data_IF_664991317565
#
_entry.id   IF_664991317565
#
_cell.length_a   1.000
_cell.length_b   1.000
_cell.length_c   1.000
_cell.angle_alpha   90.00
_cell.angle_beta   90.00
_cell.angle_gamma   90.00
#
_symmetry.space_group_name_H-M   'P 1'
#
loop_
_entity.id
_entity.type
_entity.pdbx_description
1 polymer ?
#
# COMPACT_ATOMS: atom_id res chain seq x y z
N UNK A 1 -4.50 -0.61 -1.25
CA UNK A 1 -3.67 -0.04 -1.78
C UNK A 1 -2.75 0.53 -1.31
N UNK A 2 -1.47 0.19 -1.97
CA UNK A 2 0.08 0.89 -1.67
C UNK A 2 0.08 2.25 -2.08
N UNK A 3 1.08 2.58 -1.37
CA UNK A 3 1.06 3.94 -1.84
C UNK A 3 2.42 4.38 -1.73
N UNK A 4 3.35 5.32 -2.12
CA UNK A 4 5.02 6.27 -1.69
C UNK A 4 4.45 7.83 -2.01
N UNK A 5 5.22 8.42 -1.15
CA UNK A 5 5.14 10.20 -1.63
C UNK A 5 6.48 10.28 -0.65
N UNK A 6 7.13 11.35 -1.45
CA UNK A 6 8.16 12.16 -0.57
C UNK A 6 8.36 13.61 -0.57
N UNK A 7 8.84 14.29 0.05
CA UNK A 7 8.70 15.32 0.05
C UNK A 7 9.78 15.89 0.74
N UNK A 8 10.76 17.28 0.38
CA UNK A 8 11.85 17.70 1.36
C UNK A 8 11.32 19.36 1.31
N UNK A 9 11.56 19.64 2.06
CA UNK A 9 11.42 21.24 2.79
C UNK A 9 12.41 22.09 3.86
N UNK A 10 12.65 23.18 3.35
CA UNK A 10 13.17 24.00 3.94
C UNK A 10 12.95 24.54 4.91
N UNK A 11 13.93 24.24 6.25
CA UNK A 11 13.27 24.82 7.80
C UNK A 11 13.85 25.58 8.47
N UNK A 12 14.18 26.25 9.19
CA UNK A 12 14.39 27.16 10.33
C UNK A 12 16.06 26.50 10.97
N UNK A 13 15.43 24.85 10.78
CA UNK A 13 16.38 23.93 11.53
C UNK A 13 17.39 23.25 10.44
N UNK A 14 16.79 23.44 9.34
CA UNK A 14 17.48 22.86 8.23
C UNK A 14 16.32 21.89 6.94
N UNK A 15 16.86 20.85 6.16
CA UNK A 15 16.33 20.29 5.21
C UNK A 15 15.44 19.11 6.32
N UNK A 16 14.41 19.37 5.83
CA UNK A 16 13.49 18.27 6.03
C UNK A 16 13.21 17.44 5.63
N UNK A 17 13.24 16.26 5.16
CA UNK A 17 13.27 14.91 4.64
C UNK A 17 11.75 14.23 4.78
N UNK A 18 10.80 13.79 3.95
CA UNK A 18 9.94 13.28 4.54
C UNK A 18 9.47 11.89 3.51
N UNK A 19 9.62 10.79 3.89
CA UNK A 19 9.35 9.29 3.29
C UNK A 19 7.78 9.35 3.44
N UNK A 20 6.70 8.69 3.15
CA UNK A 20 5.69 8.00 3.65
C UNK A 20 5.05 6.85 2.59
N UNK A 21 5.22 5.99 3.18
CA UNK A 21 4.55 4.81 2.19
C UNK A 21 3.83 4.01 2.91
N UNK A 22 3.00 2.76 2.57
CA UNK A 22 1.99 2.24 2.88
C UNK A 22 1.78 0.67 1.69
N UNK A 23 0.99 -0.22 2.80
CA UNK A 23 0.73 -1.58 2.17
C UNK A 23 -0.68 -2.04 2.45
N UNK A 24 -1.40 -2.50 2.02
CA UNK A 24 -2.25 -3.28 2.51
C UNK A 24 -2.49 -3.42 3.71
N UNK A 25 -3.51 -3.59 4.76
CA UNK A 25 -3.76 -3.82 5.87
C UNK A 25 -5.28 -3.88 6.16
N UNK A 26 -6.02 -5.08 6.49
CA UNK A 26 -7.07 -4.46 7.67
C UNK A 26 -7.56 -3.28 8.01
N UNK A 27 -6.41 -3.04 9.46
CA UNK A 27 -6.47 -1.72 9.77
C UNK A 27 -5.51 -0.75 9.31
N UNK A 28 -5.87 0.64 10.06
CA UNK A 28 -4.90 1.60 10.29
C UNK A 28 -3.95 1.41 11.57
N UNK A 29 -2.48 0.80 10.85
CA UNK A 29 -1.23 0.62 11.36
C UNK A 29 -0.15 1.66 11.32
N UNK A 30 0.48 2.65 12.02
CA UNK A 30 1.15 3.59 12.09
C UNK A 30 2.42 3.60 12.67
N UNK A 31 3.54 3.52 11.41
CA UNK A 31 5.10 3.42 12.16
C UNK A 31 5.77 4.52 12.02
N UNK A 32 6.17 5.44 12.69
CA UNK A 32 6.81 6.72 12.96
C UNK A 32 7.97 6.24 12.88
N UNK A 33 9.53 6.82 12.43
CA UNK A 33 10.72 7.15 12.64
C UNK A 33 10.89 8.50 12.45
N UNK A 34 11.18 9.61 13.33
CA UNK A 34 11.15 10.92 13.33
C UNK A 34 12.92 11.40 13.90
N UNK A 35 13.25 12.43 13.62
CA UNK A 35 14.17 12.69 14.11
C UNK A 35 14.07 13.46 15.93
N UNK A 36 14.94 13.18 16.83
CA UNK A 36 14.55 13.33 18.03
C UNK A 36 14.06 14.94 18.11
N UNK A 37 14.41 15.82 17.16
CA UNK A 37 14.12 17.39 17.49
C UNK A 37 12.43 17.46 16.79
N UNK A 38 12.03 16.56 15.84
CA UNK A 38 10.75 16.46 15.64
C UNK A 38 9.56 15.55 16.24
N UNK A 39 10.33 14.87 16.75
CA UNK A 39 9.44 13.39 17.81
C UNK A 39 8.34 14.00 18.71
N UNK A 40 8.36 15.04 18.83
CA UNK A 40 7.16 16.11 19.81
C UNK A 40 6.10 16.22 19.08
N UNK A 41 5.72 16.03 17.97
CA UNK A 41 5.11 16.41 17.12
C UNK A 41 4.71 15.48 16.07
N UNK A 42 4.71 14.12 16.55
CA UNK A 42 3.93 12.93 16.05
C UNK A 42 2.48 12.56 16.57
N UNK A 43 2.41 12.66 17.90
CA UNK A 43 0.67 13.07 18.19
C UNK A 43 0.28 13.91 16.77
N UNK A 44 0.29 14.75 16.59
CA UNK A 44 -0.50 15.79 15.43
C UNK A 44 -0.22 14.88 14.11
N UNK A 45 0.98 14.44 14.04
CA UNK A 45 0.89 13.52 12.62
C UNK A 45 -0.28 12.37 12.66
N UNK A 46 0.00 11.36 14.03
CA UNK A 46 -0.99 10.71 13.78
C UNK A 46 -2.47 10.89 13.76
N UNK A 47 -2.90 12.06 14.55
CA UNK A 47 -3.78 12.80 13.91
C UNK A 47 -4.28 12.89 12.99
N UNK A 48 -3.57 14.02 12.38
CA UNK A 48 -3.62 14.20 10.72
C UNK A 48 -4.23 12.90 9.47
N UNK A 49 -2.87 11.82 10.34
CA UNK A 49 -3.10 10.66 8.90
C UNK A 49 -4.38 9.91 9.60
N UNK A 50 -5.06 9.82 10.83
CA UNK A 50 -5.93 9.23 10.86
C UNK A 50 -7.38 9.81 10.61
N UNK A 51 -7.75 10.73 10.65
CA UNK A 51 -8.81 11.98 10.00
C UNK A 51 -8.72 11.85 8.73
N UNK A 52 -7.47 11.48 7.46
CA UNK A 52 -7.47 11.03 5.94
C UNK A 52 -7.31 9.71 5.87
N UNK A 53 -6.96 8.73 6.61
CA UNK A 53 -6.58 7.51 5.88
C UNK A 53 -7.76 6.24 6.95
N UNK A 54 -8.57 5.92 6.71
CA UNK A 54 -9.32 4.61 7.23
C UNK A 54 -8.66 3.24 8.09
N UNK A 55 -7.54 3.02 7.02
CA UNK A 55 -6.83 1.91 6.99
C UNK A 55 -5.89 1.48 6.07
N UNK A 56 -4.57 0.76 6.73
CA UNK A 56 -3.29 0.07 5.75
C UNK A 56 -2.33 0.33 6.66
N UNK A 57 -1.38 0.00 6.28
CA UNK A 57 -0.14 -0.29 7.10
C UNK A 57 0.92 1.18 6.80
N UNK A 58 1.42 1.86 7.56
CA UNK A 58 1.66 3.18 7.49
C UNK A 58 3.14 2.75 7.80
N UNK A 59 4.04 3.84 6.99
CA UNK A 59 5.16 3.69 7.64
C UNK A 59 5.59 5.42 7.15
N UNK A 60 5.89 6.34 8.56
CA UNK A 60 6.62 7.68 8.07
C UNK A 60 7.82 7.64 8.62
N UNK A 61 9.11 8.37 7.42
CA UNK A 61 10.18 8.62 7.83
C UNK A 61 10.36 10.38 7.70
N UNK A 62 10.67 10.90 9.06
CA UNK A 62 11.17 12.66 9.15
C UNK A 62 12.45 12.47 9.43
N UNK A 63 13.66 12.85 8.59
CA UNK A 63 14.51 13.12 8.81
C UNK A 63 14.99 14.69 8.68
N UNK A 64 15.63 15.29 9.88
CA UNK A 64 15.99 16.64 9.67
C UNK A 64 17.35 16.55 9.58
N UNK A 65 18.18 16.88 8.39
CA UNK A 65 19.50 16.98 8.53
C UNK A 65 19.85 18.50 8.27
N UNK A 66 20.35 18.86 9.34
CA UNK A 66 21.13 20.26 9.59
C UNK A 66 21.87 20.69 8.16
N UNK A 67 21.64 21.89 8.14
CA UNK A 67 22.20 22.55 6.92
C UNK A 67 23.70 23.19 7.12
N UNK A 68 24.12 22.88 8.24
CA UNK A 68 25.27 23.53 8.55
C UNK A 68 25.41 24.59 8.71
N UNK A 69 26.24 25.33 8.37
CA UNK A 69 26.37 27.05 8.96
C UNK A 69 25.67 27.92 7.87
N UNK A 70 24.53 27.83 8.33
CA UNK A 70 23.57 29.31 7.96
C UNK A 70 23.93 30.11 7.69
N UNK A 71 23.22 31.39 6.68
CA UNK A 71 24.26 32.24 6.27
C UNK A 71 23.80 33.75 7.55
N UNK A 72 23.17 33.20 8.49
CA UNK A 72 22.66 33.71 10.01
C UNK A 72 23.60 33.58 10.83
N UNK A 73 25.12 32.73 10.38
CA UNK A 73 25.10 32.09 11.63
C UNK A 73 26.48 33.45 11.97
N UNK A 74 26.53 33.38 13.35
CA UNK A 74 26.87 34.80 13.93
C UNK A 74 27.86 33.99 14.78
N UNK A 75 29.37 34.87 15.30
CA UNK A 75 29.94 34.80 16.41
C UNK A 75 29.56 34.67 17.94
N UNK A 76 29.06 33.83 18.76
CA UNK A 76 29.34 33.92 20.14
C UNK A 76 30.76 34.95 20.19
N UNK A 77 30.64 36.30 20.41
CA UNK A 77 31.54 36.95 21.05
C UNK A 77 32.04 36.95 22.52
N UNK A 78 30.88 36.84 23.16
CA UNK A 78 31.13 36.81 24.62
C UNK A 78 31.57 35.24 24.93
N UNK A 79 31.40 33.91 24.29
CA UNK A 79 31.85 32.78 24.32
C UNK A 79 32.90 32.76 24.06
N UNK A 80 33.69 33.51 22.79
CA UNK A 80 35.14 33.52 22.22
C UNK A 80 35.90 34.17 23.22
N UNK A 81 35.75 35.35 23.60
CA UNK A 81 36.16 36.19 24.52
C UNK A 81 36.56 35.18 26.10
N UNK A 82 35.67 34.25 26.51
CA UNK A 82 35.84 33.41 28.29
C UNK A 82 37.04 32.49 27.16
N UNK A 83 36.67 31.85 26.05
CA UNK A 83 37.31 30.85 25.20
C UNK A 83 38.91 31.50 25.18
N UNK A 84 39.25 32.54 24.74
CA UNK A 84 40.80 33.74 24.70
C UNK A 84 40.98 33.52 26.09
N UNK A 85 40.82 33.61 27.26
CA UNK A 85 40.72 34.32 28.00
C UNK A 85 41.31 32.90 28.84
N UNK A 86 40.65 31.43 28.72
CA UNK A 86 41.06 30.22 29.38
C UNK A 86 42.72 29.81 28.79
N UNK A 87 42.39 30.28 27.62
CA UNK A 87 43.75 29.40 26.12
C UNK A 87 44.69 30.60 27.00
N UNK A 88 44.66 31.67 27.05
CA UNK A 88 46.03 32.82 27.66
C UNK A 88 46.29 32.38 29.39
N UNK A 89 44.96 31.49 30.36
CA UNK A 89 45.25 30.75 31.60
C UNK A 89 46.50 29.66 30.96
N UNK A 90 46.04 28.67 30.28
CA UNK A 90 46.65 27.58 29.75
C UNK A 90 48.02 27.72 29.69
N UNK A 91 48.31 29.02 28.41
CA UNK A 91 49.63 29.41 27.89
C UNK A 91 50.36 30.04 28.68
N UNK A 92 49.78 30.17 30.17
CA UNK A 92 51.13 30.72 30.97
C UNK A 92 51.19 29.49 32.26
N UNK A 93 50.45 28.76 32.19
CA UNK A 93 50.73 27.42 33.18
C UNK A 93 51.49 26.67 32.37
N UNK A 94 51.72 26.07 30.80
CA UNK A 94 52.50 25.61 29.95
C UNK A 94 52.61 26.28 28.66
N UNK A 95 53.87 27.09 29.07
CA UNK A 95 54.45 27.85 28.23
C UNK A 95 54.86 26.79 26.36
N UNK A 96 54.67 25.05 26.55
CA UNK A 96 54.89 24.50 25.56
C UNK A 96 53.55 24.30 24.90
N UNK A 97 52.53 24.54 25.32
CA UNK A 97 50.87 24.34 24.27
C UNK A 97 50.76 25.31 23.64
N UNK A 98 50.27 24.61 22.20
CA UNK A 98 50.21 25.43 20.99
C UNK A 98 48.72 26.31 21.16
N UNK A 99 48.50 27.50 20.85
CA UNK A 99 47.17 27.98 20.72
C UNK A 99 46.65 27.61 19.72
N UNK A 100 44.79 27.64 20.29
CA UNK A 100 44.11 26.98 19.48
C UNK A 100 43.84 27.83 18.01
N UNK A 101 44.23 27.03 17.13
CA UNK A 101 43.55 26.91 15.65
C UNK A 101 42.34 27.79 15.09
N UNK A 102 41.70 28.71 14.22
CA UNK A 102 40.67 28.80 14.25
C UNK A 102 39.63 27.69 13.75
N UNK A 103 40.03 26.61 13.47
CA UNK A 103 38.62 25.41 13.36
C UNK A 103 38.58 25.07 14.43
N UNK A 104 39.68 24.99 15.57
CA UNK A 104 39.62 24.41 16.57
C UNK A 104 38.12 25.41 17.90
N UNK A 105 38.47 26.57 17.23
CA UNK A 105 37.74 27.89 18.38
C UNK A 105 36.18 27.20 17.48
N UNK A 106 36.65 27.49 16.15
CA UNK A 106 34.97 27.47 15.20
C UNK A 106 34.34 26.25 15.83
N UNK A 107 34.87 25.15 15.96
CA UNK A 107 34.63 23.37 16.57
C UNK A 107 33.98 23.56 17.99
N UNK A 108 34.49 24.57 19.11
CA UNK A 108 34.05 24.73 20.35
C UNK A 108 32.87 24.83 20.58
N UNK A 109 31.97 24.10 21.24
CA UNK A 109 30.40 24.40 21.63
C UNK A 109 30.06 25.70 22.05
N UNK A 110 29.33 26.39 21.65
CA UNK A 110 28.89 27.50 21.95
C UNK A 110 30.00 29.10 21.12
N UNK A 111 30.58 28.89 20.24
CA UNK A 111 31.25 29.74 19.65
C UNK A 111 30.57 30.07 18.59
N UNK A 112 29.83 29.22 17.47
CA UNK A 112 29.30 29.38 16.63
C UNK A 112 27.47 29.81 17.29
N UNK A 113 27.15 30.59 17.22
CA UNK A 113 25.56 30.71 17.57
C UNK A 113 24.84 30.30 16.22
N UNK A 114 24.42 29.36 16.33
CA UNK A 114 23.10 29.30 15.85
C UNK A 114 21.32 29.72 15.83
N UNK A 115 20.93 30.55 15.30
CA UNK A 115 19.44 31.53 15.39
C UNK A 115 18.85 29.92 16.58
N UNK A 116 18.34 30.14 17.59
CA UNK A 116 17.48 29.43 18.05
C UNK A 116 16.77 29.86 17.32
N UNK A 117 16.01 28.79 16.58
CA UNK A 117 14.64 28.68 15.71
C UNK A 117 13.58 29.11 17.02
N UNK A 118 12.32 29.96 16.68
CA UNK A 118 11.15 29.66 17.12
C UNK A 118 11.01 28.52 16.49
N UNK A 119 10.17 27.45 17.97
CA UNK A 119 9.73 26.48 18.57
C UNK A 119 8.32 26.44 17.40
N UNK A 120 7.14 27.86 17.48
CA UNK A 120 6.15 27.44 17.20
C UNK A 120 6.17 27.61 15.46
N UNK A 121 7.36 28.42 15.42
CA UNK A 121 7.20 28.98 13.60
C UNK A 121 7.65 27.48 12.66
N UNK A 122 9.18 26.68 13.70
CA UNK A 122 9.33 25.82 13.17
C UNK A 122 8.30 24.64 13.33
N UNK A 123 7.45 24.08 14.29
CA UNK A 123 6.52 23.15 14.10
C UNK A 123 5.46 23.52 13.26
N UNK A 124 5.05 24.92 12.50
CA UNK A 124 4.23 24.99 11.49
C UNK A 124 4.96 24.77 10.46
N UNK A 125 6.22 24.82 10.20
CA UNK A 125 6.63 24.65 8.62
C UNK A 125 7.21 23.46 8.83
N UNK A 126 7.16 22.10 9.55
CA UNK A 126 6.82 20.42 9.87
C UNK A 126 5.49 20.34 9.58
N UNK A 127 4.73 20.59 10.29
CA UNK A 127 3.06 20.31 9.81
C UNK A 127 2.84 20.73 8.11
N UNK A 128 3.55 21.53 7.45
CA UNK A 128 2.95 22.30 6.69
C UNK A 128 3.62 21.15 5.41
N UNK A 129 4.76 20.97 5.91
CA UNK A 129 5.39 20.00 4.88
C UNK A 129 4.96 18.23 5.05
N UNK A 130 4.78 18.07 6.04
CA UNK A 130 3.97 16.72 6.52
C UNK A 130 2.62 16.52 5.31
N UNK A 131 1.71 17.72 6.16
CA UNK A 131 0.61 17.63 4.89
C UNK A 131 0.43 17.54 3.52
N UNK A 132 1.36 18.26 3.35
CA UNK A 132 2.09 18.68 1.30
C UNK A 132 2.36 17.14 1.02
N UNK A 133 3.24 16.40 2.00
CA UNK A 133 3.62 14.73 1.52
C UNK A 133 2.37 13.82 1.49
N UNK A 134 1.47 14.46 2.37
CA UNK A 134 0.20 13.64 3.16
C UNK A 134 -0.37 13.37 1.26
N UNK A 135 -0.59 14.84 0.75
CA UNK A 135 -1.83 15.29 0.35
C UNK A 135 -1.32 14.48 -1.39
N UNK A 136 0.48 14.10 -1.75
CA UNK A 136 0.73 14.06 -2.59
C UNK A 136 0.76 12.16 -2.73
N UNK A 137 0.51 11.29 -1.26
CA UNK A 137 0.58 10.60 -1.20
C UNK A 137 -0.63 9.85 -1.73
N UNK A 138 -1.99 10.64 -0.94
CA UNK A 138 -3.19 10.68 -1.27
C UNK A 138 -3.57 10.37 -3.05
N UNK A 139 -2.93 11.18 -3.53
CA UNK A 139 -2.81 11.61 -4.90
C UNK A 139 -2.26 10.13 -5.56
N UNK A 140 -0.79 9.74 -5.44
CA UNK A 140 -0.15 8.53 -5.47
C UNK A 140 -1.49 7.47 -5.22
N UNK A 141 -2.10 7.33 -4.12
CA UNK A 141 -3.18 6.01 -3.85
C UNK A 141 -4.40 5.99 -4.80
N UNK A 142 -4.34 7.59 -5.37
CA UNK A 142 -5.98 7.77 -5.80
C UNK A 142 -5.28 7.30 -6.93
N UNK A 143 -4.65 7.34 -7.55
CA UNK A 143 -3.62 6.99 -9.15
C UNK A 143 -3.58 5.53 -9.60
N UNK A 144 -3.37 4.93 -8.52
CA UNK A 144 -3.45 3.14 -8.37
C UNK A 144 -4.58 2.49 -8.25
N UNK A 145 -5.31 3.48 -7.29
CA UNK A 145 -7.05 2.81 -7.28
C UNK A 145 -7.67 3.02 -8.35
N UNK A 146 -7.92 4.16 -9.19
CA UNK A 146 -7.89 4.06 -10.59
C UNK A 146 -7.40 3.52 -11.80
N UNK A 147 -6.06 3.28 -11.77
CA UNK A 147 -6.15 2.02 -12.53
C UNK A 147 -6.02 0.82 -11.95
N UNK A 148 -6.50 0.37 -11.04
CA UNK A 148 -6.58 -1.17 -10.62
C UNK A 148 -8.51 -1.08 -10.86
N UNK A 149 -8.79 -0.45 -10.33
CA UNK A 149 -10.60 -0.34 -10.82
C UNK A 149 -10.71 -0.73 -12.08
N UNK A 150 -10.20 -0.06 -13.46
CA UNK A 150 -10.11 0.05 -14.74
C UNK A 150 -9.69 -1.46 -15.32
N UNK A 151 -8.87 -1.89 -14.59
CA UNK A 151 -8.33 -3.56 -14.94
C UNK A 151 -9.39 -4.44 -14.29
N UNK A 152 -9.41 -4.17 -12.93
CA UNK A 152 -10.65 -4.84 -12.84
C UNK A 152 -12.49 -5.32 -13.78
N UNK A 153 -12.62 -3.71 -13.49
CA UNK A 153 -14.04 -3.27 -14.60
C UNK A 153 -13.81 -4.16 -16.42
N UNK A 154 -12.64 -4.14 -16.67
CA UNK A 154 -12.68 -4.85 -17.86
C UNK A 154 -12.59 -6.54 -17.77
N UNK A 155 -11.71 -6.85 -16.69
CA UNK A 155 -12.71 -8.16 -16.31
C UNK A 155 -13.63 -8.23 -15.83
N UNK A 156 -14.58 -7.91 -15.74
CA UNK A 156 -16.15 -7.84 -15.45
C UNK A 156 -16.28 -8.20 -16.33
N UNK A 157 -16.36 -7.04 -17.38
CA UNK A 157 -17.01 -6.94 -18.78
C UNK A 157 -16.18 -8.18 -19.71
N UNK A 158 -15.12 -8.29 -19.50
CA UNK A 158 -14.61 -9.92 -20.28
C UNK A 158 -15.60 -11.28 -19.42
N UNK A 159 -15.85 -11.41 -18.34
CA UNK A 159 -16.51 -12.53 -17.76
C UNK A 159 -17.86 -11.99 -18.35
N UNK A 160 -18.56 -11.00 -18.42
CA UNK A 160 -19.86 -10.98 -19.03
C UNK A 160 -20.39 -11.37 -20.63
N UNK A 161 -19.11 -10.75 -21.50
CA UNK A 161 -19.13 -10.76 -22.71
C UNK A 161 -18.87 -12.98 -23.05
N UNK A 162 -18.37 -13.49 -22.27
CA UNK A 162 -18.19 -15.06 -22.20
C UNK A 162 -19.52 -15.69 -21.99
N UNK A 163 -20.15 -15.43 -20.67
CA UNK A 163 -21.61 -15.85 -20.60
C UNK A 163 -21.99 -15.38 -21.29
N UNK A 164 -22.67 -14.44 -21.95
CA UNK A 164 -23.62 -14.03 -23.12
C UNK A 164 -22.95 -15.23 -24.80
N UNK A 165 -21.88 -14.97 -24.67
CA UNK A 165 -21.07 -16.30 -25.15
C UNK A 165 -21.77 -18.39 -25.46
N UNK A 166 -22.12 -18.14 -24.32
CA UNK A 166 -21.71 -19.35 -23.80
C UNK A 166 -23.17 -19.50 -23.63
N UNK A 167 -23.99 -18.87 -23.04
CA UNK A 167 -25.49 -19.14 -23.04
C UNK A 167 -26.27 -19.38 -24.28
N UNK A 168 -26.23 -19.00 -25.49
CA UNK A 168 -26.80 -19.76 -26.51
C UNK A 168 -26.64 -20.66 -26.98
N UNK A 169 -24.95 -21.73 -26.46
CA UNK A 169 -24.45 -22.76 -26.74
C UNK A 169 -24.75 -23.75 -25.98
N UNK A 170 -25.44 -23.69 -24.57
CA UNK A 170 -25.77 -24.42 -23.48
C UNK A 170 -27.04 -25.41 -23.61
N UNK A 171 -27.84 -24.65 -24.91
CA UNK A 171 -29.11 -25.97 -25.25
C UNK A 171 -28.42 -27.18 -25.86
N UNK A 172 -27.61 -26.61 -27.17
CA UNK A 172 -26.66 -27.90 -28.23
C UNK A 172 -25.89 -28.72 -27.25
N UNK A 173 -25.30 -28.12 -26.14
CA UNK A 173 -24.27 -28.85 -25.65
C UNK A 173 -24.61 -30.35 -24.86
N UNK A 174 -25.92 -29.24 -23.90
CA UNK A 174 -26.86 -30.06 -23.52
C UNK A 174 -27.72 -31.49 -24.23
N UNK A 175 -27.82 -31.01 -25.50
CA UNK A 175 -28.95 -31.88 -25.96
C UNK A 175 -27.78 -33.26 -26.65
N UNK A 176 -26.40 -32.38 -27.06
CA UNK A 176 -25.63 -33.61 -27.56
C UNK A 176 -24.91 -34.78 -26.14
N UNK A 177 -24.85 -33.91 -24.94
CA UNK A 177 -24.33 -34.76 -24.06
C UNK A 177 -25.83 -36.17 -23.60
N UNK A 178 -26.82 -35.60 -23.93
CA UNK A 178 -28.46 -36.36 -23.89
C UNK A 178 -28.17 -37.46 -24.97
N UNK A 179 -27.96 -37.05 -25.93
CA UNK A 179 -27.59 -38.35 -27.05
C UNK A 179 -26.66 -38.94 -27.19
N UNK A 180 -25.34 -38.54 -26.57
CA UNK A 180 -24.05 -39.49 -25.99
C UNK A 180 -24.49 -40.24 -25.45
N UNK A 181 -25.26 -39.72 -23.87
CA UNK A 181 -25.54 -40.73 -22.90
C UNK A 181 -26.63 -41.92 -23.36
N UNK A 182 -27.85 -41.30 -23.96
CA UNK A 182 -28.65 -42.50 -24.26
C UNK A 182 -27.86 -43.40 -25.64
N UNK A 183 -27.08 -43.11 -26.27
CA UNK A 183 -26.44 -43.85 -27.33
C UNK A 183 -25.81 -44.64 -26.50
N UNK A 184 -25.04 -44.57 -25.59
CA UNK A 184 -24.02 -45.06 -24.63
C UNK A 184 -24.81 -46.34 -23.69
N UNK A 185 -26.04 -46.26 -22.68
CA UNK A 185 -27.32 -46.45 -22.67
C UNK A 185 -27.96 -47.82 -23.02
N UNK A 186 -27.86 -47.50 -24.52
CA UNK A 186 -28.38 -48.46 -25.38
C UNK A 186 -27.65 -49.63 -26.04
N UNK A 187 -26.33 -48.89 -26.22
CA UNK A 187 -25.14 -49.80 -26.74
C UNK A 187 -24.99 -51.09 -25.04
N UNK A 188 -24.81 -50.12 -23.54
CA UNK A 188 -25.06 -51.05 -22.77
C UNK A 188 -26.04 -52.25 -22.60
N UNK A 189 -27.29 -51.42 -22.58
CA UNK A 189 -28.40 -52.31 -22.57
C UNK A 189 -28.28 -53.32 -23.67
N UNK A 190 -28.21 -53.32 -24.92
CA UNK A 190 -28.09 -54.23 -26.06
C UNK A 190 -27.32 -55.61 -26.06
N UNK A 191 -26.25 -54.89 -25.12
CA UNK A 191 -25.24 -56.10 -24.76
C UNK A 191 -25.58 -56.81 -23.57
N UNK A 192 -26.60 -56.36 -22.58
CA UNK A 192 -27.18 -57.17 -21.88
C UNK A 192 -28.54 -58.41 -22.28
N UNK A 193 -29.50 -57.05 -23.12
CA UNK A 193 -30.42 -58.46 -23.84
C UNK A 193 -29.78 -59.23 -24.71
N UNK A 194 -28.67 -59.08 -25.34
CA UNK A 194 -27.31 -60.79 -25.82
C UNK A 194 -27.69 -61.44 -24.92
N UNK A 195 -27.26 -61.16 -23.60
CA UNK A 195 -26.66 -62.28 -22.70
C UNK A 195 -28.40 -62.89 -21.80
N UNK A 196 -29.74 -63.08 -22.44
CA UNK A 196 -30.58 -63.68 -22.22
C UNK A 196 -31.70 -63.07 -20.48
N UNK A 197 -31.28 -61.36 -20.30
CA UNK A 197 -32.26 -61.20 -19.25
C UNK A 197 -33.50 -60.50 -19.92
N UNK A 198 -34.70 -60.87 -19.25
CA UNK A 198 -35.86 -60.26 -20.09
C UNK A 198 -36.33 -59.08 -19.67
N UNK A 199 -35.09 -58.34 -20.18
CA UNK A 199 -35.44 -57.04 -19.64
C UNK A 199 -36.58 -56.41 -21.26
N UNK A 200 -37.72 -55.64 -20.31
CA UNK A 200 -38.28 -54.95 -21.64
C UNK A 200 -37.56 -53.50 -22.63
N UNK A 201 -38.36 -53.41 -23.72
CA UNK A 201 -37.91 -52.35 -24.41
C UNK A 201 -38.72 -51.01 -23.71
N UNK A 202 -39.63 -50.74 -22.70
CA UNK A 202 -40.24 -50.01 -22.06
C UNK A 202 -39.10 -49.88 -20.34
N UNK A 203 -38.65 -50.64 -20.34
CA UNK A 203 -38.02 -50.23 -18.78
C UNK A 203 -36.63 -50.11 -19.18
N UNK A 204 -36.30 -50.24 -20.18
CA UNK A 204 -35.03 -49.95 -20.91
C UNK A 204 -35.10 -48.05 -21.19
N UNK A 205 -36.30 -47.95 -21.62
CA UNK A 205 -36.52 -46.40 -22.15
C UNK A 205 -36.69 -45.46 -20.87
N UNK A 206 -37.22 -46.13 -19.68
CA UNK A 206 -37.23 -45.51 -18.51
C UNK A 206 -36.28 -45.41 -17.55
N UNK A 207 -35.26 -46.29 -17.53
CA UNK A 207 -34.27 -46.13 -16.91
C UNK A 207 -32.86 -45.14 -17.46
N UNK A 208 -33.17 -44.93 -19.13
CA UNK A 208 -32.92 -44.10 -19.60
C UNK A 208 -33.05 -42.37 -19.70
N UNK A 209 -34.29 -42.40 -19.17
CA UNK A 209 -35.44 -41.01 -19.00
C UNK A 209 -34.66 -40.53 -17.38
N UNK A 210 -34.58 -41.96 -16.88
CA UNK A 210 -34.28 -41.86 -15.28
C UNK A 210 -32.87 -40.78 -15.16
N UNK A 211 -31.88 -42.00 -15.76
CA UNK A 211 -30.57 -41.61 -15.68
C UNK A 211 -30.47 -39.61 -16.16
N UNK A 212 -30.71 -39.99 -17.68
CA UNK A 212 -30.84 -37.99 -18.27
C UNK A 212 -32.06 -37.22 -17.03
N UNK A 213 -32.63 -37.41 -16.26
CA UNK A 213 -33.19 -36.16 -15.86
C UNK A 213 -32.38 -36.08 -14.76
N UNK A 214 -31.56 -37.11 -14.02
CA UNK A 214 -30.41 -37.13 -12.90
C UNK A 214 -29.60 -36.14 -13.27
N UNK A 215 -29.08 -36.54 -14.96
CA UNK A 215 -27.80 -35.67 -14.98
C UNK A 215 -28.44 -34.24 -15.42
N UNK A 216 -29.60 -34.03 -16.16
CA UNK A 216 -29.90 -32.72 -15.82
C UNK A 216 -29.93 -31.71 -14.85
N UNK A 217 -30.48 -32.45 -13.26
CA UNK A 217 -30.51 -31.61 -12.15
C UNK A 217 -28.99 -31.46 -11.50
N UNK A 218 -27.79 -32.51 -12.28
CA UNK A 218 -26.55 -32.31 -11.69
C UNK A 218 -25.65 -31.63 -12.25
N UNK A 219 -26.56 -30.73 -13.84
CA UNK A 219 -26.00 -29.86 -15.07
C UNK A 219 -26.46 -27.97 -14.83
N UNK A 220 -27.07 -27.80 -13.64
CA UNK A 220 -27.79 -26.39 -13.70
C UNK A 220 -26.71 -25.37 -13.99
N UNK A 221 -26.16 -25.31 -15.00
CA UNK A 221 -25.10 -24.43 -15.85
C UNK A 221 -25.59 -22.99 -15.97
N UNK A 222 -26.90 -23.20 -15.95
CA UNK A 222 -27.64 -21.66 -16.09
C UNK A 222 -27.84 -21.09 -14.16
N UNK A 223 -28.01 -21.77 -13.60
CA UNK A 223 -27.75 -21.03 -11.85
C UNK A 223 -26.79 -20.94 -11.62
N UNK A 224 -25.78 -21.14 -11.98
CA UNK A 224 -24.05 -21.03 -12.11
C UNK A 224 -24.13 -19.62 -12.95
N UNK A 225 -24.31 -19.86 -13.88
CA UNK A 225 -23.96 -18.47 -14.73
C UNK A 225 -24.71 -17.38 -14.04
N UNK A 226 -25.89 -17.28 -13.90
CA UNK A 226 -26.70 -15.86 -12.95
C UNK A 226 -26.23 -15.86 -11.77
N UNK A 227 -25.42 -16.81 -11.29
CA UNK A 227 -24.91 -16.53 -10.25
C UNK A 227 -23.25 -15.59 -10.09
N UNK A 228 -23.08 -16.09 -11.31
CA UNK A 228 -21.62 -15.73 -11.34
C UNK A 228 -22.07 -14.39 -12.17
N UNK A 229 -22.99 -13.65 -13.01
CA UNK A 229 -23.60 -12.42 -13.25
C UNK A 229 -23.77 -11.68 -12.37
N UNK A 230 -24.33 -12.60 -10.78
CA UNK A 230 -25.06 -11.43 -10.18
C UNK A 230 -23.47 -10.76 -9.23
N UNK A 231 -22.47 -11.75 -9.39
CA UNK A 231 -21.41 -11.47 -8.70
C UNK A 231 -20.42 -10.41 -9.25
N UNK A 232 -20.62 -10.87 -10.65
CA UNK A 232 -19.47 -9.34 -11.51
C UNK A 232 -20.70 -7.28 -11.31
N UNK A 233 -21.69 -7.85 -11.55
CA UNK A 233 -22.31 -6.37 -10.98
C UNK A 233 -21.96 -5.87 -9.67
#
# INVERSE_FOLDING_TARGET
>A
MTGYANAKVQTDMGLLSIDMRSVNSRFLDLSFRASEEIRFLEPKFREIISGKIARGKMECRLNLVDSGLSADTALNEEALNKLMALQTQVLKTDPSATALRVADILNYPGIVAAPVPDPEVFAKQVLTGFEQCLAAFNESRQREGAALAQVLLKYCTQIEDLVNTLRPKIPEILQAQKDKLTERLEEALGTTLADGAQITKEEVNERIRQEITLYGIKLDVNEEMERLCTHVK
#
